data_IF_785774615077
#
_entry.id   IF_785774615077
#
_cell.length_a   1.000
_cell.length_b   1.000
_cell.length_c   1.000
_cell.angle_alpha   90.00
_cell.angle_beta   90.00
_cell.angle_gamma   90.00
#
_symmetry.space_group_name_H-M   'P 1'
#
loop_
_entity.id
_entity.type
_entity.pdbx_description
1 polymer ?
#
# COMPACT_ATOMS: atom_id res chain seq x y z
N UNK A 1 -16.83 31.36 7.11
CA UNK A 1 -17.36 30.09 6.98
C UNK A 1 -15.88 29.26 6.68
N UNK A 2 -15.17 28.63 7.50
CA UNK A 2 -14.13 28.00 7.28
C UNK A 2 -13.96 25.91 7.43
N UNK A 3 -14.70 25.51 6.37
CA UNK A 3 -14.99 24.32 6.05
C UNK A 3 -13.78 23.70 5.95
N UNK A 4 -13.10 23.29 7.07
CA UNK A 4 -12.33 22.21 7.21
C UNK A 4 -12.43 21.22 6.15
N UNK A 5 -11.60 21.10 5.03
CA UNK A 5 -11.59 19.63 4.33
C UNK A 5 -10.70 18.66 5.35
N UNK A 6 -11.54 17.65 5.54
CA UNK A 6 -10.69 16.74 6.71
C UNK A 6 -9.97 15.88 6.06
N UNK A 7 -8.85 15.51 5.48
CA UNK A 7 -7.75 14.80 4.76
C UNK A 7 -8.93 13.32 5.13
N UNK A 8 -8.86 12.95 3.55
CA UNK A 8 -9.89 11.58 3.76
C UNK A 8 -8.62 10.27 4.25
N UNK A 9 -7.89 10.43 4.37
CA UNK A 9 -6.79 9.57 4.97
C UNK A 9 -6.59 8.47 6.29
N UNK A 10 -7.29 9.74 7.37
CA UNK A 10 -7.93 9.02 8.79
C UNK A 10 -9.20 8.26 8.57
N UNK A 11 -10.11 8.18 7.84
CA UNK A 11 -10.88 7.20 7.66
C UNK A 11 -10.90 6.02 7.19
N UNK A 12 -9.64 5.63 6.21
CA UNK A 12 -9.75 4.89 6.33
C UNK A 12 -8.79 3.22 7.33
N UNK A 13 -9.01 3.32 8.50
CA UNK A 13 -8.79 2.46 9.37
C UNK A 13 -10.10 1.47 9.29
N UNK A 14 -9.84 0.20 9.03
CA UNK A 14 -10.57 -1.32 9.22
C UNK A 14 -10.55 -1.36 10.03
N UNK A 15 -12.00 -1.67 11.01
CA UNK A 15 -12.41 -2.28 11.72
C UNK A 15 -11.22 -3.82 11.77
N UNK A 16 -10.06 -3.65 12.31
CA UNK A 16 -9.42 -5.00 13.09
C UNK A 16 -10.18 -5.01 14.33
N UNK A 17 -10.84 -6.16 14.98
CA UNK A 17 -11.19 -6.70 15.79
C UNK A 17 -10.83 -7.85 16.32
N UNK A 18 -9.19 -7.76 16.64
CA UNK A 18 -8.74 -8.37 17.28
C UNK A 18 -8.32 -8.25 18.49
N UNK A 19 -8.36 -8.88 19.60
CA UNK A 19 -7.54 -8.74 20.79
C UNK A 19 -6.22 -8.95 20.96
N UNK A 20 -5.10 -8.22 20.31
CA UNK A 20 -3.65 -8.71 20.76
C UNK A 20 -3.66 -7.57 21.68
N UNK A 21 -3.81 -8.30 23.06
CA UNK A 21 -2.49 -8.04 23.91
C UNK A 21 -1.65 -8.06 24.17
N UNK A 22 -0.70 -6.71 23.74
CA UNK A 22 0.43 -6.32 23.69
C UNK A 22 1.00 -5.20 24.69
N UNK A 23 1.87 -5.46 25.04
CA UNK A 23 2.33 -4.70 26.06
C UNK A 23 2.43 -2.97 25.97
N UNK A 24 1.44 -2.28 26.72
CA UNK A 24 2.08 -0.94 26.72
C UNK A 24 2.87 -0.31 27.54
N UNK A 25 4.34 -1.61 27.57
CA UNK A 25 5.43 -0.71 28.29
C UNK A 25 5.89 0.03 27.20
N UNK A 26 6.05 1.47 27.78
CA UNK A 26 7.53 2.25 27.42
C UNK A 26 8.62 2.09 28.23
N UNK A 27 9.01 1.38 27.14
CA UNK A 27 10.96 1.18 27.57
C UNK A 27 11.51 2.66 27.28
N UNK A 28 11.82 2.64 28.45
CA UNK A 28 13.15 3.86 27.98
C UNK A 28 14.67 3.09 27.84
N UNK A 29 14.69 4.02 26.50
CA UNK A 29 15.66 3.48 25.92
C UNK A 29 16.04 2.76 24.60
N UNK A 30 14.83 2.10 24.45
CA UNK A 30 14.91 1.36 22.96
C UNK A 30 16.09 2.10 22.24
N UNK A 31 16.89 1.27 21.87
CA UNK A 31 18.26 1.47 20.78
C UNK A 31 16.92 2.12 19.46
N UNK A 32 17.90 3.25 18.63
CA UNK A 32 17.59 3.77 17.08
C UNK A 32 17.92 2.18 16.48
N UNK A 33 16.80 1.99 15.38
CA UNK A 33 17.28 0.80 14.30
C UNK A 33 17.49 1.29 12.78
N UNK A 34 17.98 1.07 11.88
CA UNK A 34 17.83 1.35 10.43
C UNK A 34 17.02 0.30 9.64
N UNK A 35 15.95 0.83 8.51
CA UNK A 35 15.18 -0.28 7.93
C UNK A 35 15.94 0.25 6.27
N UNK A 36 15.62 -0.65 5.53
CA UNK A 36 15.39 -0.62 4.17
C UNK A 36 13.87 -0.69 3.68
N UNK A 37 13.69 0.63 3.01
CA UNK A 37 12.16 0.08 2.68
C UNK A 37 12.35 1.27 1.13
N UNK A 38 11.82 0.66 0.37
CA UNK A 38 11.65 1.17 -1.09
C UNK A 38 12.48 2.25 -1.77
N UNK A 39 14.23 1.22 -1.89
CA UNK A 39 15.45 1.89 -1.60
C UNK A 39 16.01 3.00 -0.77
N UNK A 40 15.05 3.24 0.61
CA UNK A 40 15.93 4.25 1.30
C UNK A 40 16.29 3.64 2.32
N UNK A 41 17.04 4.30 3.07
CA UNK A 41 17.56 3.86 4.60
C UNK A 41 16.68 4.75 5.51
N UNK A 42 16.26 4.34 6.41
CA UNK A 42 15.41 5.16 7.11
C UNK A 42 15.68 4.43 8.70
N UNK A 43 16.27 5.52 9.21
CA UNK A 43 16.79 5.42 10.92
C UNK A 43 15.41 5.79 11.90
N UNK A 44 14.89 4.91 12.51
CA UNK A 44 13.86 4.53 13.12
C UNK A 44 14.08 5.28 14.98
N UNK A 45 13.66 5.92 15.96
CA UNK A 45 13.74 6.14 17.11
C UNK A 45 12.44 5.80 17.70
N UNK A 46 12.57 4.38 17.68
CA UNK A 46 10.91 3.65 18.64
C UNK A 46 10.84 4.39 19.96
N UNK A 47 9.62 4.99 20.33
CA UNK A 47 9.07 4.83 21.74
C UNK A 47 8.41 3.43 22.40
N UNK A 48 7.92 2.55 21.45
CA UNK A 48 7.51 1.30 21.70
C UNK A 48 7.95 -0.02 21.16
N UNK A 49 8.60 -1.17 21.58
CA UNK A 49 9.24 -2.31 20.63
C UNK A 49 8.31 -2.70 19.37
N UNK A 50 7.11 -1.81 19.49
CA UNK A 50 5.81 -2.84 18.45
C UNK A 50 6.45 -2.33 17.25
N UNK A 51 6.97 -0.66 17.02
CA UNK A 51 7.64 -0.53 15.27
C UNK A 51 9.06 -1.05 15.12
N UNK A 52 9.46 -1.82 16.22
CA UNK A 52 10.68 -2.98 15.84
C UNK A 52 10.37 -4.25 15.33
N UNK A 53 9.20 -4.28 16.07
CA UNK A 53 8.33 -6.29 15.73
C UNK A 53 7.98 -6.00 14.44
N UNK A 54 7.13 -4.75 13.56
CA UNK A 54 6.48 -4.80 12.42
C UNK A 54 7.53 -4.11 11.16
N UNK A 55 8.86 -3.60 11.91
CA UNK A 55 10.25 -3.35 11.01
C UNK A 55 10.59 -4.98 10.88
N UNK A 56 10.39 -5.81 11.32
CA UNK A 56 11.68 -7.03 11.50
C UNK A 56 12.28 -7.66 10.25
N UNK A 57 11.46 -7.43 8.84
CA UNK A 57 11.65 -7.98 8.03
C UNK A 57 12.70 -6.63 7.24
N UNK A 58 12.40 -5.98 7.43
CA UNK A 58 13.47 -4.56 6.27
C UNK A 58 14.60 -3.49 7.42
N UNK A 59 14.76 -4.10 8.61
CA UNK A 59 15.75 -4.22 9.32
C UNK A 59 17.15 -4.41 8.47
N UNK A 60 18.11 -3.44 8.52
CA UNK A 60 19.56 -3.24 8.31
C UNK A 60 20.73 -2.67 9.37
N UNK A 61 21.84 -2.98 8.46
CA UNK A 61 23.09 -2.45 9.09
C UNK A 61 23.25 -1.02 9.56
N UNK A 62 23.18 -0.46 10.95
CA UNK A 62 23.06 0.75 11.26
C UNK A 62 24.33 1.79 10.60
N UNK A 63 24.97 0.93 9.96
CA UNK A 63 26.68 1.68 9.59
C UNK A 63 26.27 2.27 8.18
N UNK A 64 24.83 1.70 7.45
CA UNK A 64 24.04 2.07 6.39
C UNK A 64 24.35 4.16 6.49
N UNK A 65 24.49 4.42 5.43
CA UNK A 65 24.22 5.77 4.90
C UNK A 65 22.51 5.95 5.09
N UNK A 66 22.23 7.12 5.56
CA UNK A 66 20.57 7.31 6.51
C UNK A 66 20.41 8.61 5.05
N UNK A 67 19.37 8.19 4.37
CA UNK A 67 18.41 8.95 4.05
C UNK A 67 17.25 9.84 4.75
N UNK A 68 16.41 9.18 5.47
CA UNK A 68 15.83 9.91 6.22
C UNK A 68 15.92 9.00 7.96
N UNK A 69 15.66 10.40 8.70
CA UNK A 69 15.76 10.05 10.15
C UNK A 69 14.93 10.51 10.80
N UNK A 70 13.88 9.49 11.67
CA UNK A 70 12.60 9.75 12.65
C UNK A 70 12.41 9.16 13.42
N UNK A 71 11.64 10.06 14.58
CA UNK A 71 11.03 9.51 15.59
C UNK A 71 9.35 10.13 15.78
N UNK A 72 9.29 8.71 16.17
CA UNK A 72 7.04 9.72 16.82
C UNK A 72 7.50 10.44 18.14
N UNK A 73 6.56 11.59 18.87
CA UNK A 73 6.64 11.68 19.77
C UNK A 73 5.28 11.42 20.27
N UNK A 74 4.76 11.96 21.74
CA UNK A 74 3.36 11.49 22.06
C UNK A 74 2.60 12.57 21.44
N UNK A 75 2.93 13.69 20.96
CA UNK A 75 1.73 14.11 20.41
C UNK A 75 1.43 13.89 18.85
N UNK A 76 2.62 13.07 18.22
CA UNK A 76 2.60 12.71 17.51
C UNK A 76 1.55 11.39 17.26
N UNK A 77 1.50 10.01 18.04
CA UNK A 77 0.53 9.49 18.94
C UNK A 77 -0.70 10.00 19.05
N UNK A 78 -0.84 11.07 20.06
CA UNK A 78 -2.01 11.51 20.67
C UNK A 78 -2.91 11.93 18.76
N UNK A 79 -1.94 12.62 17.90
CA UNK A 79 -2.58 13.00 17.02
C UNK A 79 -3.25 11.55 16.05
N UNK A 80 -2.44 10.64 15.87
CA UNK A 80 -3.02 9.56 15.39
C UNK A 80 -3.98 8.91 16.26
N UNK A 81 -4.55 9.22 17.22
CA UNK A 81 -5.77 9.11 18.19
C UNK A 81 -7.29 9.69 18.15
N UNK A 82 -6.72 11.14 17.95
CA UNK A 82 -7.69 12.21 17.22
C UNK A 82 -8.37 11.89 16.05
N UNK A 83 -7.60 10.93 15.24
CA UNK A 83 -7.81 10.59 13.58
C UNK A 83 -8.23 9.26 13.61
N UNK A 84 -8.18 8.74 14.32
CA UNK A 84 -8.64 6.90 14.60
C UNK A 84 -10.04 7.38 14.61
N UNK A 85 -11.05 6.33 13.97
CA UNK A 85 -12.36 6.08 13.73
C UNK A 85 -12.83 5.51 15.27
N UNK A 86 -14.09 5.62 15.84
CA UNK A 86 -15.43 5.95 16.73
C UNK A 86 -14.99 4.36 17.19
N UNK A 87 -14.98 3.93 18.16
CA UNK A 87 -14.81 2.31 19.10
C UNK A 87 -14.07 1.67 19.06
N UNK A 88 -12.43 1.92 19.23
CA UNK A 88 -11.37 1.42 18.92
C UNK A 88 -10.79 2.04 20.17
N UNK A 89 -10.30 1.13 21.43
CA UNK A 89 -9.09 1.50 22.12
C UNK A 89 -7.54 1.27 21.43
N UNK A 90 -7.09 1.97 20.83
CA UNK A 90 -5.78 1.85 20.15
C UNK A 90 -4.89 1.71 20.94
N UNK A 91 -3.98 0.82 21.52
CA UNK A 91 -2.36 1.08 22.15
C UNK A 91 -1.86 2.42 21.51
N UNK A 92 -1.16 2.69 22.60
CA UNK A 92 0.27 4.09 22.03
C UNK A 92 1.43 3.52 21.20
N UNK A 93 1.19 1.99 21.30
CA UNK A 93 2.32 1.43 20.42
C UNK A 93 2.24 1.17 19.11
N UNK A 94 0.59 0.88 19.06
CA UNK A 94 -0.14 0.99 18.02
C UNK A 94 -0.12 2.24 16.79
N UNK A 95 -0.61 3.03 17.69
CA UNK A 95 -0.61 4.52 17.23
C UNK A 95 0.95 5.16 16.67
N UNK A 96 2.06 4.45 17.47
CA UNK A 96 2.79 5.26 17.44
C UNK A 96 3.94 4.18 15.94
N UNK A 97 3.02 2.96 15.51
CA UNK A 97 3.50 2.63 14.20
C UNK A 97 2.83 3.26 12.96
N UNK A 98 1.43 4.13 13.22
CA UNK A 98 1.15 5.07 12.44
C UNK A 98 1.68 6.26 12.41
N UNK A 99 2.11 7.19 13.12
CA UNK A 99 2.80 8.11 13.30
C UNK A 99 4.09 7.79 12.43
N UNK A 100 4.75 6.57 12.40
CA UNK A 100 6.04 6.35 11.98
C UNK A 100 5.68 6.36 10.48
N UNK A 101 4.74 5.56 10.30
CA UNK A 101 4.49 5.51 8.70
C UNK A 101 4.13 6.72 8.09
N UNK A 102 3.41 8.04 8.69
CA UNK A 102 3.06 9.33 8.56
C UNK A 102 3.90 9.94 8.30
N UNK A 103 5.10 9.89 9.32
CA UNK A 103 6.13 10.49 9.40
C UNK A 103 7.56 10.50 8.10
N UNK A 104 7.10 9.10 7.86
CA UNK A 104 7.72 8.28 6.43
C UNK A 104 7.41 9.14 5.43
N UNK A 105 6.00 9.37 5.20
CA UNK A 105 5.16 9.35 4.04
C UNK A 105 5.55 10.75 3.75
N UNK A 106 5.52 12.03 4.81
CA UNK A 106 5.73 12.96 5.19
C UNK A 106 6.87 13.91 4.24
N UNK A 107 8.13 12.83 3.89
CA UNK A 107 9.86 13.09 3.36
C UNK A 107 9.18 12.06 1.95
N UNK A 108 8.44 11.16 1.82
CA UNK A 108 8.63 10.54 0.27
C UNK A 108 8.52 10.84 -0.60
N UNK A 109 7.92 12.17 -0.93
CA UNK A 109 8.07 13.29 -2.10
C UNK A 109 9.36 13.94 -2.74
N UNK A 110 9.66 14.56 -1.24
CA UNK A 110 11.06 15.21 -1.59
C UNK A 110 12.38 13.58 -2.01
N UNK A 111 12.04 12.26 -1.93
CA UNK A 111 12.92 10.77 -2.35
C UNK A 111 12.17 10.58 -3.79
N UNK A 112 11.43 11.23 -4.57
CA UNK A 112 10.43 10.79 -5.87
C UNK A 112 9.86 9.52 -5.42
N UNK A 113 8.98 9.72 -4.29
CA UNK A 113 7.77 7.85 -3.58
C UNK A 113 6.79 8.63 -3.13
N UNK A 114 5.76 7.75 -3.25
CA UNK A 114 4.18 8.07 -3.07
C UNK A 114 4.04 7.00 -2.22
N UNK A 115 3.13 6.97 -1.46
CA UNK A 115 2.26 5.94 -0.31
C UNK A 115 1.06 5.84 -0.82
N UNK A 116 0.93 4.97 -1.39
CA UNK A 116 -0.20 4.30 -2.41
C UNK A 116 -1.48 3.55 -0.70
N UNK A 117 -2.65 3.64 -0.96
CA UNK A 117 -3.71 3.07 -0.84
C UNK A 117 -3.90 2.09 -1.41
N UNK A 118 -3.54 0.58 -1.18
CA UNK A 118 -3.76 -0.29 -1.86
C UNK A 118 -3.33 -1.83 -2.42
N UNK A 119 -3.94 -3.13 -2.67
CA UNK A 119 -3.06 -4.14 -2.30
C UNK A 119 -2.39 -4.33 -3.75
N UNK A 120 -1.57 -5.36 -3.62
CA UNK A 120 -0.25 -5.24 -4.83
C UNK A 120 -0.11 -6.69 -5.18
N UNK A 121 -0.34 -7.33 -6.20
CA UNK A 121 0.34 -8.74 -6.29
C UNK A 121 1.58 -8.62 -7.25
N UNK A 122 2.27 -9.28 -7.53
CA UNK A 122 3.24 -9.75 -8.51
C UNK A 122 3.07 -10.43 -9.47
N UNK A 123 3.06 -11.20 -10.45
CA UNK A 123 2.55 -11.91 -11.60
C UNK A 123 3.87 -11.94 -12.72
N UNK A 124 4.42 -12.63 -12.94
CA UNK A 124 5.47 -12.75 -14.13
C UNK A 124 6.50 -11.31 -14.19
N UNK A 125 7.05 -11.36 -12.94
CA UNK A 125 7.93 -9.38 -12.91
C UNK A 125 7.02 -8.28 -12.75
N UNK A 126 5.85 -8.69 -13.02
CA UNK A 126 4.76 -7.21 -13.23
C UNK A 126 4.49 -7.11 -12.05
N UNK A 127 4.01 -5.46 -11.22
CA UNK A 127 2.78 -5.70 -10.37
C UNK A 127 1.66 -4.90 -10.42
N UNK A 128 0.53 -5.32 -9.77
CA UNK A 128 -0.53 -4.42 -10.18
C UNK A 128 -1.21 -4.23 -9.19
N UNK A 129 -1.47 -2.99 -8.61
CA UNK A 129 -1.78 -2.46 -7.94
C UNK A 129 -3.23 -2.07 -7.96
N UNK A 130 -3.92 -3.03 -6.86
CA UNK A 130 -5.69 -2.47 -6.89
C UNK A 130 -6.40 -1.69 -5.70
N UNK A 131 -6.74 -0.95 -6.03
CA UNK A 131 -6.99 0.44 -5.12
C UNK A 131 -8.59 0.74 -5.34
N UNK A 132 -9.35 0.89 -4.42
CA UNK A 132 -10.71 1.42 -3.68
C UNK A 132 -10.46 1.66 -2.63
N UNK A 133 -11.87 1.73 -1.96
CA UNK A 133 -12.06 2.44 -0.76
C UNK A 133 -12.25 1.79 0.16
N UNK A 134 -11.76 2.16 1.50
CA UNK A 134 -12.03 0.79 2.15
C UNK A 134 -13.47 0.11 2.18
N UNK A 135 -13.02 -1.75 2.71
CA UNK A 135 -13.93 -2.67 2.40
C UNK A 135 -14.65 -2.95 1.08
N UNK A 136 -14.33 -1.99 -0.08
CA UNK A 136 -14.57 -2.51 -1.51
C UNK A 136 -14.20 -3.81 -1.99
N UNK A 137 -13.56 -4.86 -1.65
CA UNK A 137 -13.01 -5.66 -1.44
C UNK A 137 -11.61 -6.27 -2.20
N UNK A 138 -10.56 -5.18 -2.25
CA UNK A 138 -9.31 -5.50 -2.57
C UNK A 138 -8.36 -7.04 -2.03
N UNK A 139 -8.77 -6.58 -0.72
CA UNK A 139 -8.02 -8.36 0.11
C UNK A 139 -9.29 -9.47 -0.41
N UNK A 140 -10.35 -9.31 -0.64
CA UNK A 140 -10.71 -10.80 -1.18
C UNK A 140 -10.16 -11.18 -2.34
N UNK A 141 -9.99 -9.87 -3.22
CA UNK A 141 -9.81 -10.14 -5.04
C UNK A 141 -8.56 -10.58 -5.28
N UNK A 142 -7.07 -10.66 -4.06
CA UNK A 142 -6.17 -10.32 -4.20
C UNK A 142 -6.04 -12.11 -3.72
N UNK A 143 -6.77 -12.60 -2.05
CA UNK A 143 -7.27 -14.29 -1.74
C UNK A 143 -7.97 -14.95 -3.28
N UNK A 144 -8.11 -13.89 -3.70
CA UNK A 144 -8.85 -15.24 -4.70
C UNK A 144 -7.64 -15.58 -6.14
N UNK A 145 -6.75 -14.53 -6.60
CA UNK A 145 -5.83 -14.52 -7.05
C UNK A 145 -5.09 -15.43 -6.91
N UNK A 146 -4.50 -15.32 -5.50
CA UNK A 146 -3.83 -17.05 -5.11
C UNK A 146 -4.24 -18.00 -5.15
N UNK A 147 -5.76 -17.95 -5.01
CA UNK A 147 -6.21 -19.33 -4.03
C UNK A 147 -6.68 -19.97 -6.08
N UNK A 148 -6.42 -19.02 -7.25
CA UNK A 148 -6.75 -19.82 -8.52
C UNK A 148 -5.51 -20.13 -9.23
N UNK A 149 -4.48 -18.79 -8.57
CA UNK A 149 -3.46 -18.82 -9.33
C UNK A 149 -2.27 -19.44 -8.87
N UNK A 150 -2.39 -19.84 -7.82
CA UNK A 150 -0.98 -20.54 -6.46
C UNK A 150 -0.01 -19.41 -6.47
N UNK A 151 1.36 -20.50 -6.70
CA UNK A 151 2.42 -19.37 -5.95
C UNK A 151 2.72 -18.80 -7.67
N UNK A 152 2.37 -18.74 -8.51
CA UNK A 152 2.49 -17.84 -9.34
C UNK A 152 2.36 -15.90 -9.06
N UNK A 153 1.35 -16.21 -8.19
CA UNK A 153 0.69 -14.92 -7.48
C UNK A 153 1.36 -14.44 -6.16
N UNK A 154 2.61 -13.33 -6.07
CA UNK A 154 3.06 -13.21 -5.22
C UNK A 154 2.31 -11.94 -4.38
N UNK A 155 1.95 -11.74 -2.91
CA UNK A 155 1.59 -10.71 -2.33
C UNK A 155 2.65 -9.75 -2.11
N UNK A 156 3.05 -8.30 -2.70
CA UNK A 156 4.01 -7.45 -2.66
C UNK A 156 3.42 -6.70 -1.04
N UNK A 157 2.18 -5.92 -0.72
CA UNK A 157 1.86 -5.23 0.21
C UNK A 157 0.39 -5.48 -0.03
N UNK A 158 -0.37 -5.72 1.22
CA UNK A 158 -1.71 -5.53 1.17
C UNK A 158 -2.70 -4.56 1.44
N UNK A 159 -1.69 -3.30 1.70
CA UNK A 159 -2.43 -1.62 2.22
C UNK A 159 -2.12 -0.80 1.76
N UNK A 160 -0.61 -0.56 1.80
CA UNK A 160 0.04 0.69 2.46
C UNK A 160 1.23 0.37 1.39
N UNK A 161 1.73 0.34 -0.02
CA UNK A 161 2.51 0.22 -0.23
C UNK A 161 3.25 1.93 -0.54
N UNK A 162 4.68 1.49 -1.19
CA UNK A 162 5.19 2.57 -1.58
C UNK A 162 5.40 2.79 -2.94
N UNK A 163 5.61 4.08 -3.97
CA UNK A 163 6.09 3.91 -5.24
C UNK A 163 7.09 4.89 -5.58
N UNK A 164 8.38 3.84 -6.40
CA UNK A 164 9.10 5.10 -6.29
C UNK A 164 8.58 5.52 -8.23
N UNK A 165 8.97 6.39 -8.40
CA UNK A 165 8.55 7.29 -9.46
C UNK A 165 10.11 7.41 -10.10
N UNK A 166 10.93 6.91 -11.27
CA UNK A 166 11.73 7.08 -11.76
C UNK A 166 11.98 8.82 -12.38
N UNK A 167 13.21 9.36 -12.35
CA UNK A 167 13.23 10.56 -13.46
C UNK A 167 13.26 9.91 -14.77
N UNK A 168 13.74 8.75 -15.18
CA UNK A 168 14.05 8.68 -16.62
C UNK A 168 12.61 8.44 -16.80
N UNK A 169 11.70 9.03 -17.90
CA UNK A 169 10.46 8.93 -18.02
C UNK A 169 10.04 7.08 -18.95
N UNK A 170 11.35 6.74 -19.77
CA UNK A 170 10.95 5.30 -20.10
C UNK A 170 10.94 3.75 -19.47
N UNK A 171 11.47 4.59 -18.11
CA UNK A 171 11.76 3.45 -16.98
C UNK A 171 10.15 3.48 -16.55
N UNK A 172 9.58 2.30 -16.12
CA UNK A 172 8.24 1.93 -15.43
C UNK A 172 8.27 2.38 -13.49
N UNK A 173 7.46 2.88 -12.90
CA UNK A 173 7.71 2.92 -11.54
C UNK A 173 7.73 1.78 -10.86
N UNK A 174 8.14 1.90 -9.78
CA UNK A 174 8.05 0.85 -8.86
C UNK A 174 8.02 0.72 -8.11
N UNK A 175 7.25 0.08 -7.30
CA UNK A 175 6.26 -0.63 -5.88
C UNK A 175 7.14 -1.46 -5.43
N UNK A 176 6.62 -1.05 -4.11
CA UNK A 176 7.37 -1.58 -2.87
C UNK A 176 6.47 -2.30 -1.53
N UNK A 177 6.81 -3.47 -1.46
CA UNK A 177 6.19 -3.73 0.16
C UNK A 177 7.09 -2.85 1.03
N UNK A 178 5.98 -2.35 1.99
CA UNK A 178 6.55 -2.13 3.34
C UNK A 178 5.36 -2.64 4.46
N UNK A 179 6.25 -2.52 5.44
CA UNK A 179 5.80 -2.92 6.98
C UNK A 179 3.57 -2.96 6.87
N UNK A 180 3.72 -1.29 6.69
CA UNK A 180 2.45 -1.33 6.66
C UNK A 180 1.60 -2.36 5.52
N UNK A 181 0.85 -3.34 5.75
CA UNK A 181 0.52 -4.64 5.08
C UNK A 181 -1.06 -4.73 5.35
N UNK A 182 -1.62 -3.89 6.35
CA UNK A 182 -3.27 -3.92 6.98
C UNK A 182 -3.17 -5.16 7.57
N UNK A 183 -4.76 -5.56 8.09
CA UNK A 183 -5.10 -6.70 8.61
C UNK A 183 -4.34 -7.97 8.45
N UNK A 184 -4.66 -8.26 7.33
CA UNK A 184 -3.92 -9.45 6.60
C UNK A 184 -2.71 -10.18 6.82
N UNK A 185 -1.72 -8.82 7.47
CA UNK A 185 -0.29 -9.29 7.31
C UNK A 185 0.46 -9.58 6.11
N UNK A 186 0.06 -9.22 4.66
CA UNK A 186 0.15 -9.55 3.57
C UNK A 186 1.69 -8.63 2.99
N UNK A 187 2.41 -8.74 3.84
CA UNK A 187 3.97 -7.75 3.36
C UNK A 187 4.60 -8.48 3.12
N UNK A 188 5.66 -8.25 2.04
CA UNK A 188 7.51 -8.59 1.54
C UNK A 188 8.12 -7.52 1.68
N UNK A 189 9.37 -7.80 2.22
CA UNK A 189 10.19 -6.74 1.59
C UNK A 189 11.20 -6.77 0.11
N UNK A 190 9.77 -6.78 -0.80
CA UNK A 190 10.13 -7.22 -2.11
C UNK A 190 9.73 -5.69 -3.18
N UNK A 191 10.05 -5.37 -4.30
CA UNK A 191 9.65 -4.74 -5.18
C UNK A 191 9.45 -5.43 -6.91
N UNK A 192 8.54 -4.90 -7.92
CA UNK A 192 7.85 -5.19 -8.79
C UNK A 192 7.98 -3.86 -9.67
N UNK A 193 7.98 -3.71 -11.22
CA UNK A 193 7.40 -2.90 -11.94
C UNK A 193 6.20 -2.56 -12.21
N UNK A 194 5.57 -1.61 -12.12
CA UNK A 194 4.52 -1.40 -12.21
C UNK A 194 3.95 -1.24 -13.55
N UNK A 195 2.80 -2.27 -13.78
CA UNK A 195 2.38 -2.41 -14.72
C UNK A 195 0.75 -1.85 -15.05
N UNK A 196 0.07 -1.72 -13.93
CA UNK A 196 -1.73 -1.36 -14.27
C UNK A 196 -2.02 -1.32 -12.58
N UNK A 197 -2.79 -0.25 -12.68
CA UNK A 197 -3.49 0.38 -11.76
C UNK A 197 -4.87 0.11 -11.95
N UNK A 198 -6.03 -0.38 -10.85
CA UNK A 198 -7.33 -1.29 -10.96
C UNK A 198 -7.53 -0.88 -9.91
N UNK A 199 -8.88 0.22 -10.52
CA UNK A 199 -9.81 0.99 -9.68
C UNK A 199 -10.93 -0.41 -9.55
N UNK A 200 -11.04 -0.83 -8.04
CA UNK A 200 -11.86 -2.12 -7.37
C UNK A 200 -13.23 -1.47 -8.12
N UNK A 201 -14.43 -2.08 -8.17
CA UNK A 201 -15.68 -1.92 -7.75
C UNK A 201 -16.65 -3.06 -7.20
N UNK A 202 -17.28 -3.34 -6.89
CA UNK A 202 -18.28 -4.23 -6.75
C UNK A 202 -19.69 -4.47 -7.75
N UNK A 203 -19.47 -6.04 -8.25
CA UNK A 203 -20.22 -6.24 -9.40
C UNK A 203 -21.91 -6.84 -8.89
N UNK A 204 -22.82 -7.21 -9.42
CA UNK A 204 -23.80 -8.67 -9.37
C UNK A 204 -23.08 -9.53 -9.40
N UNK A 205 -23.36 -11.01 -8.80
CA UNK A 205 -22.85 -12.00 -9.39
C UNK A 205 -23.10 -12.35 -10.95
N UNK A 206 -21.53 -13.37 -11.27
CA UNK A 206 -21.33 -13.20 -12.82
C UNK A 206 -21.22 -12.15 -13.70
N UNK A 207 -21.03 -10.99 -12.97
CA UNK A 207 -21.19 -9.78 -14.00
C UNK A 207 -20.06 -9.29 -14.03
N UNK A 208 -18.52 -10.34 -13.66
CA UNK A 208 -16.97 -9.74 -13.55
C UNK A 208 -16.67 -9.08 -14.72
N UNK A 209 -15.94 -7.77 -14.56
CA UNK A 209 -15.65 -7.25 -16.42
C UNK A 209 -14.25 -6.20 -16.09
N UNK A 210 -13.77 -6.28 -16.38
CA UNK A 210 -12.23 -5.07 -16.50
C UNK A 210 -12.41 -4.57 -17.91
N UNK A 211 -12.04 -3.26 -17.79
CA UNK A 211 -11.70 -2.70 -19.17
C UNK A 211 -10.85 -1.64 -19.11
N UNK A 212 -10.08 -0.79 -19.80
CA UNK A 212 -9.72 0.01 -19.95
C UNK A 212 -10.07 1.59 -19.44
N UNK A 213 -8.81 2.42 -18.50
CA UNK A 213 -9.89 3.32 -17.96
C UNK A 213 -8.83 4.67 -18.01
N UNK A 214 -9.85 5.76 -18.66
CA UNK A 214 -8.87 7.02 -18.32
C UNK A 214 -8.70 7.49 -17.12
N UNK A 215 -7.50 7.71 -16.90
CA UNK A 215 -6.80 8.54 -15.43
C UNK A 215 -7.29 9.59 -15.21
N UNK A 216 -7.61 10.72 -16.23
CA UNK A 216 -8.08 11.91 -16.24
C UNK A 216 -9.67 12.25 -15.91
N UNK A 217 -10.26 10.92 -16.23
CA UNK A 217 -11.93 10.60 -15.33
C UNK A 217 -11.97 10.54 -14.23
N UNK A 218 -10.81 9.56 -13.67
CA UNK A 218 -11.00 8.90 -12.65
C UNK A 218 -9.98 9.25 -11.67
N UNK A 219 -9.74 11.00 -11.68
CA UNK A 219 -8.77 11.34 -11.07
C UNK A 219 -8.76 11.55 -9.41
N UNK A 220 -10.10 12.00 -9.11
CA UNK A 220 -10.83 12.08 -7.95
C UNK A 220 -10.70 10.86 -7.21
N UNK A 221 -10.98 9.83 -7.95
CA UNK A 221 -10.53 8.14 -6.99
C UNK A 221 -9.41 8.11 -6.91
N UNK A 222 -8.38 8.26 -8.22
CA UNK A 222 -6.55 8.29 -7.79
C UNK A 222 -6.32 8.55 -6.94
N UNK A 223 -6.07 10.38 -6.59
CA UNK A 223 -5.84 11.21 -5.58
C UNK A 223 -6.11 10.62 -3.87
N UNK A 224 -7.38 10.18 -4.41
CA UNK A 224 -8.10 9.52 -2.88
C UNK A 224 -7.53 8.19 -2.14
N UNK A 225 -6.33 7.40 -2.90
CA UNK A 225 -5.90 6.62 -2.88
C UNK A 225 -4.35 6.85 -2.72
N UNK A 226 -3.77 7.67 -2.90
CA UNK A 226 -2.26 8.44 -2.37
C UNK A 226 -2.18 9.67 -1.25
N UNK A 227 -1.27 9.03 -0.50
CA UNK A 227 -1.31 10.45 1.03
C UNK A 227 -0.46 11.75 0.26
N UNK A 228 -0.89 12.43 0.83
CA UNK A 228 -1.06 13.94 0.40
C UNK A 228 -0.29 14.52 1.85
N UNK A 229 1.36 14.86 1.67
CA UNK A 229 2.04 15.45 3.19
C UNK A 229 1.00 17.08 3.71
N UNK A 230 0.86 17.30 4.41
CA UNK A 230 -0.16 18.10 5.01
C UNK A 230 1.10 19.91 4.62
N UNK A 231 2.18 19.52 4.35
CA UNK A 231 2.93 20.46 3.71
C UNK A 231 2.84 21.05 2.63
N UNK A 232 2.98 22.03 2.16
CA UNK A 232 2.29 22.32 0.40
C UNK A 232 3.48 22.35 -0.76
N UNK A 233 4.68 21.89 -0.63
CA UNK A 233 5.52 21.48 -1.35
C UNK A 233 5.90 20.24 -1.18
N UNK A 234 5.77 19.45 -0.50
CA UNK A 234 5.38 18.30 -1.14
C UNK A 234 4.25 17.05 -1.06
N UNK A 235 3.09 18.33 -1.14
CA UNK A 235 2.12 18.12 -1.40
C UNK A 235 1.78 18.70 -3.03
N UNK A 236 2.89 19.56 -3.99
CA UNK A 236 2.77 19.81 -4.77
C UNK A 236 3.59 18.84 -5.53
N UNK A 237 4.65 18.34 -5.46
CA UNK A 237 5.43 17.35 -5.43
C UNK A 237 5.01 16.35 -5.77
N UNK A 238 3.92 15.76 -4.64
CA UNK A 238 3.25 14.55 -4.83
C UNK A 238 2.16 14.30 -6.19
N UNK A 239 1.76 15.64 -6.26
CA UNK A 239 0.97 16.08 -7.58
C UNK A 239 1.65 15.56 -8.82
N UNK A 240 2.86 15.99 -8.78
CA UNK A 240 3.79 16.09 -9.76
C UNK A 240 4.10 14.57 -9.85
N UNK A 241 4.19 14.19 -9.27
CA UNK A 241 4.83 12.65 -8.89
C UNK A 241 3.59 11.39 -9.69
N UNK A 242 2.56 11.70 -9.32
CA UNK A 242 1.10 11.02 -9.38
C UNK A 242 0.91 11.44 -11.11
N UNK A 243 0.84 12.30 -11.51
CA UNK A 243 0.65 12.83 -12.52
C UNK A 243 2.05 11.55 -13.56
N UNK A 244 3.51 12.07 -13.26
CA UNK A 244 4.00 10.93 -13.99
C UNK A 244 3.83 9.51 -13.97
N UNK A 245 3.50 9.02 -12.85
CA UNK A 245 3.14 8.18 -12.35
C UNK A 245 2.13 7.71 -13.66
N UNK A 246 0.97 8.30 -13.64
CA UNK A 246 -0.79 8.23 -14.64
C UNK A 246 -0.09 8.23 -15.65
N UNK A 247 0.84 8.70 -16.65
CA UNK A 247 1.68 8.95 -17.68
C UNK A 247 1.99 7.74 -18.31
N UNK A 248 2.76 6.94 -17.44
CA UNK A 248 3.20 5.66 -17.71
C UNK A 248 2.68 4.19 -16.99
N UNK A 249 1.82 4.37 -16.54
CA UNK A 249 1.31 3.08 -15.90
C UNK A 249 -0.30 3.23 -16.48
N UNK A 250 -0.74 2.53 -17.36
CA UNK A 250 -2.54 1.89 -17.83
C UNK A 250 -3.13 1.78 -16.59
N UNK A 251 -4.24 2.30 -16.57
CA UNK A 251 -5.36 2.30 -15.41
C UNK A 251 -6.40 1.75 -15.71
N UNK A 252 -6.90 1.15 -15.09
CA UNK A 252 -8.32 -0.20 -15.54
C UNK A 252 -9.25 -0.11 -14.13
N UNK A 253 -10.42 0.10 -15.03
CA UNK A 253 -11.61 -0.32 -14.26
C UNK A 253 -12.23 -1.41 -14.04
N UNK A 254 -12.08 -2.17 -12.65
CA UNK A 254 -12.70 -3.92 -12.85
C UNK A 254 -14.13 -3.53 -11.65
N UNK A 255 -15.45 -4.05 -12.21
CA UNK A 255 -16.00 -4.30 -11.26
C UNK A 255 -16.27 -6.13 -11.20
N UNK A 256 -15.99 -6.50 -10.12
CA UNK A 256 -15.73 -8.14 -9.83
C UNK A 256 -16.87 -8.57 -8.37
N UNK A 257 -17.03 -9.78 -8.46
CA UNK A 257 -17.88 -10.30 -7.35
C UNK A 257 -16.53 -11.13 -6.57
N UNK A 258 -17.22 -12.18 -6.11
CA UNK A 258 -16.22 -13.17 -5.06
C UNK A 258 -15.89 -14.56 -5.98
N UNK A 259 -16.20 -14.88 -7.52
CA UNK A 259 -16.23 -15.73 -8.20
C UNK A 259 -14.48 -15.96 -8.86
N UNK A 260 -14.40 -16.81 -9.53
CA UNK A 260 -13.86 -17.37 -10.32
C UNK A 260 -13.48 -16.61 -11.49
N UNK A 261 -14.27 -16.27 -11.93
CA UNK A 261 -15.12 -14.92 -13.11
C UNK A 261 -14.54 -13.89 -13.38
N UNK A 262 -14.15 -13.15 -11.59
CA UNK A 262 -13.77 -12.04 -11.33
C UNK A 262 -12.04 -12.34 -11.49
N UNK A 263 -11.69 -13.54 -11.32
CA UNK A 263 -10.21 -13.64 -11.70
C UNK A 263 -9.80 -13.68 -13.01
N UNK A 264 -10.30 -14.76 -13.64
CA UNK A 264 -10.38 -14.67 -14.98
C UNK A 264 -10.30 -13.43 -15.68
N UNK A 265 -11.56 -12.88 -15.52
CA UNK A 265 -11.58 -11.25 -15.77
C UNK A 265 -10.54 -10.40 -15.89
N UNK A 266 -9.80 -10.30 -14.42
CA UNK A 266 -9.20 -9.47 -14.39
C UNK A 266 -7.48 -9.83 -14.72
N UNK A 267 -7.36 -11.31 -14.94
CA UNK A 267 -6.37 -11.74 -15.37
C UNK A 267 -5.77 -11.73 -16.87
N UNK A 268 -7.00 -12.10 -17.37
CA UNK A 268 -7.19 -11.48 -19.09
C UNK A 268 -7.01 -10.29 -19.53
N UNK A 269 -7.54 -9.75 -18.83
CA UNK A 269 -7.37 -7.88 -18.88
C UNK A 269 -6.57 -6.94 -18.48
N UNK A 270 -5.77 -7.92 -17.69
CA UNK A 270 -4.23 -7.01 -17.50
C UNK A 270 -2.89 -7.54 -17.48
N UNK A 271 -3.15 -9.37 -18.12
CA UNK A 271 -1.84 -9.78 -18.51
C UNK A 271 -2.12 -10.19 -20.11
N UNK A 272 -3.55 -10.33 -20.52
CA UNK A 272 -3.03 -10.40 -21.92
C UNK A 272 -3.26 -11.71 -22.81
N UNK A 273 -2.96 -12.48 -21.37
CA UNK A 273 -2.82 -14.25 -21.48
C UNK A 273 -4.72 -14.57 -21.21
N UNK A 274 -4.58 -15.55 -22.60
CA UNK A 274 -6.16 -16.69 -21.97
C UNK A 274 -5.76 -16.95 -20.48
N UNK A 275 -6.76 -17.25 -19.91
CA UNK A 275 -6.76 -17.75 -18.00
C UNK A 275 -7.06 -19.29 -17.93
N UNK A 276 -8.24 -20.19 -19.14
CA UNK A 276 -8.14 -21.31 -19.12
C UNK A 276 -6.75 -22.36 -19.70
N UNK A 277 -5.92 -21.22 -20.33
CA UNK A 277 -4.77 -21.94 -21.47
C UNK A 277 -3.58 -21.78 -20.08
N UNK A 278 -3.54 -20.68 -19.39
CA UNK A 278 -2.55 -20.61 -18.52
C UNK A 278 -2.84 -21.64 -17.19
N UNK A 279 -4.40 -21.76 -16.73
CA UNK A 279 -4.16 -22.77 -15.79
C UNK A 279 -3.80 -24.19 -16.02
N UNK A 280 -4.45 -24.59 -17.13
CA UNK A 280 -4.11 -25.83 -17.80
C UNK A 280 -2.03 -26.09 -18.05
N UNK A 281 -1.50 -25.35 -18.36
CA UNK A 281 -0.35 -25.58 -18.46
C UNK A 281 0.12 -25.63 -17.29
N UNK A 282 0.17 -24.81 -16.24
CA UNK A 282 0.79 -24.93 -14.77
C UNK A 282 0.21 -26.02 -14.16
N UNK A 283 -1.06 -26.96 -14.67
CA UNK A 283 -1.43 -28.04 -13.98
C UNK A 283 -0.67 -29.31 -14.54
N UNK A 284 0.22 -29.42 -15.72
CA UNK A 284 0.96 -30.25 -16.17
C UNK A 284 2.73 -30.10 -15.96
N UNK A 285 2.86 -29.09 -15.04
CA UNK A 285 4.16 -29.11 -14.70
C UNK A 285 4.82 -29.48 -13.28
N UNK A 286 3.66 -29.92 -12.50
CA UNK A 286 3.89 -30.71 -11.16
C UNK A 286 3.26 -32.59 -11.30
#
# INVERSE_FOLDING_TARGET
MTTRRRAAFGALQTKAGGRMNMDNEVSAGLAPFCMRVADLVVRIRPLHAMVGRLCKDYVVDASLAVDIEIGATQADIDYERDMATEGTDWTDAYLETLAVQRAIANRLPEQHRLLSHGAVIEFEGRAYLFTAPSGAGKSTHIRLWRQYLGDAVRVINGDKPFVRIPECREELPVVYGTPWAGKEGWQRNDSAPLAGIVLLSRSEPGASSIRPASAALNIDKLMRQVYFPPDAEASMLTLDLLDAMLARVPVYDLACDMSEDAVRASFEGLTGLDYHDYVRSASHED
#
